data_IF_583909096301
#
_entry.id   IF_583909096301
#
_cell.length_a   1.000
_cell.length_b   1.000
_cell.length_c   1.000
_cell.angle_alpha   90.00
_cell.angle_beta   90.00
_cell.angle_gamma   90.00
#
_symmetry.space_group_name_H-M   'P 1'
#
loop_
_entity.id
_entity.type
_entity.pdbx_description
1 polymer ?
#
# COMPACT_ATOMS: atom_id res chain seq x y z
N UNK A 1 1.83 17.23 -23.81
CA UNK A 1 2.67 17.38 -22.79
C UNK A 1 3.50 16.45 -22.53
N UNK A 2 4.56 15.80 -21.99
CA UNK A 2 4.96 14.79 -20.77
C UNK A 2 4.80 14.54 -19.54
N UNK A 3 4.56 13.58 -19.16
CA UNK A 3 3.49 13.23 -17.82
C UNK A 3 4.73 13.54 -16.52
N UNK A 4 4.61 13.87 -15.74
CA UNK A 4 5.70 13.41 -14.51
C UNK A 4 5.01 13.51 -12.78
N UNK A 5 5.47 12.66 -12.25
CA UNK A 5 4.26 12.43 -10.96
C UNK A 5 5.61 12.14 -10.00
N UNK A 6 4.94 12.76 -8.80
CA UNK A 6 6.04 12.33 -7.83
C UNK A 6 5.31 10.90 -6.83
N UNK A 7 5.96 9.99 -6.41
CA UNK A 7 5.56 8.69 -5.89
C UNK A 7 6.24 8.41 -4.72
N UNK A 8 5.26 8.36 -3.81
CA UNK A 8 5.76 8.49 -2.28
C UNK A 8 5.70 7.16 -1.52
N UNK A 9 6.72 6.94 -1.66
CA UNK A 9 6.71 5.27 -0.62
C UNK A 9 7.02 5.25 0.63
N UNK A 10 6.17 3.82 0.84
CA UNK A 10 6.30 3.38 2.45
C UNK A 10 7.84 2.50 2.67
N UNK A 11 8.33 2.34 1.84
CA UNK A 11 9.87 1.33 1.88
C UNK A 11 10.79 1.88 3.09
N UNK A 12 10.96 1.51 3.87
CA UNK A 12 11.69 1.77 5.00
C UNK A 12 12.71 0.49 5.68
N UNK A 13 12.09 -0.65 5.61
CA UNK A 13 12.77 -1.69 5.67
C UNK A 13 12.28 -3.02 5.74
N UNK A 14 10.79 -2.97 5.66
CA UNK A 14 10.21 -3.89 5.76
C UNK A 14 10.13 -4.69 3.86
N UNK A 15 10.75 -5.44 3.63
CA UNK A 15 10.65 -6.06 2.25
C UNK A 15 9.38 -5.57 1.45
N UNK A 16 8.22 -6.45 2.34
CA UNK A 16 6.95 -6.23 1.44
C UNK A 16 6.57 -4.74 1.05
N UNK A 17 7.15 -3.78 1.38
CA UNK A 17 7.28 -2.63 1.54
C UNK A 17 7.93 -2.07 0.39
N UNK A 18 9.05 -2.27 0.33
CA UNK A 18 10.05 -2.12 -1.19
C UNK A 18 9.33 -2.73 -2.46
N UNK A 19 8.75 -4.07 -2.02
CA UNK A 19 8.51 -4.89 -3.36
C UNK A 19 7.07 -3.93 -4.03
N UNK A 20 6.11 -3.41 -2.58
CA UNK A 20 4.63 -2.26 -3.49
C UNK A 20 5.69 -1.25 -3.87
N UNK A 21 6.73 -0.61 -3.60
CA UNK A 21 7.01 0.49 -3.87
C UNK A 21 7.30 0.60 -5.01
N UNK A 22 8.33 -0.68 -5.39
CA UNK A 22 8.83 -1.46 -7.31
C UNK A 22 7.62 -1.83 -7.84
N UNK A 23 6.62 -2.55 -7.46
CA UNK A 23 5.57 -2.75 -8.19
C UNK A 23 4.58 -1.13 -9.13
N UNK A 24 4.35 -0.64 -7.61
CA UNK A 24 3.69 0.89 -8.09
C UNK A 24 4.71 1.88 -9.29
N UNK A 25 5.52 1.69 -9.06
CA UNK A 25 6.85 2.09 -10.13
C UNK A 25 6.33 1.95 -11.40
N UNK A 26 6.88 0.43 -11.30
CA UNK A 26 6.61 -0.81 -12.54
C UNK A 26 5.18 -0.10 -13.50
N UNK A 27 4.23 -0.34 -12.77
CA UNK A 27 2.82 -0.08 -12.69
C UNK A 27 2.14 1.26 -13.75
N UNK A 28 3.27 2.45 -12.83
CA UNK A 28 3.06 3.73 -13.50
C UNK A 28 3.90 4.12 -14.88
N UNK A 29 5.24 3.17 -14.62
CA UNK A 29 6.37 3.71 -16.22
C UNK A 29 5.33 2.82 -16.92
N UNK A 30 5.13 1.57 -16.77
CA UNK A 30 4.43 0.90 -17.93
C UNK A 30 3.29 1.66 -18.66
N UNK A 31 2.45 1.94 -18.00
CA UNK A 31 1.04 1.99 -18.53
C UNK A 31 0.72 3.96 -18.76
N UNK A 32 1.46 4.53 -17.69
CA UNK A 32 1.43 5.87 -17.82
C UNK A 32 2.48 6.59 -18.46
N UNK A 33 3.59 6.05 -18.56
CA UNK A 33 5.03 6.38 -19.23
C UNK A 33 5.41 7.78 -19.09
N UNK A 34 5.45 8.21 -17.92
CA UNK A 34 5.94 9.63 -17.39
C UNK A 34 7.71 9.87 -17.88
N UNK A 35 7.54 11.16 -18.29
CA UNK A 35 8.85 11.41 -18.66
C UNK A 35 10.41 11.09 -17.23
N UNK A 36 9.66 11.79 -16.25
CA UNK A 36 10.35 11.32 -15.12
C UNK A 36 9.29 11.09 -13.54
N UNK A 37 10.09 10.93 -12.90
CA UNK A 37 9.46 10.28 -11.78
C UNK A 37 10.39 10.93 -10.33
N UNK A 38 9.49 11.85 -9.55
CA UNK A 38 10.20 12.66 -8.49
C UNK A 38 10.02 11.07 -7.08
N UNK A 39 10.47 10.66 -6.36
CA UNK A 39 10.52 9.65 -5.72
C UNK A 39 11.05 10.17 -4.60
N UNK A 40 10.44 10.02 -3.46
CA UNK A 40 10.00 10.29 -2.02
C UNK A 40 9.38 9.24 -0.86
N UNK A 41 10.45 9.31 0.18
CA UNK A 41 10.06 8.11 1.30
C UNK A 41 9.01 9.26 2.20
N UNK A 42 7.76 8.33 2.41
CA UNK A 42 6.40 9.13 3.34
C UNK A 42 7.14 10.01 4.40
N UNK A 43 8.28 9.82 5.25
CA UNK A 43 8.57 10.28 6.44
C UNK A 43 9.73 11.35 6.18
N UNK A 44 9.78 11.42 4.81
CA UNK A 44 11.01 12.55 4.40
C UNK A 44 10.74 13.85 4.59
N UNK A 45 11.10 14.67 4.87
CA UNK A 45 10.64 16.22 4.97
C UNK A 45 10.59 16.99 3.70
N UNK A 46 8.92 17.07 3.36
CA UNK A 46 8.74 17.09 1.85
C UNK A 46 9.01 18.81 1.36
N UNK A 47 9.37 19.63 2.60
CA UNK A 47 9.32 21.42 2.70
C UNK A 47 10.64 21.39 1.16
N UNK A 48 11.32 20.70 1.00
CA UNK A 48 12.79 20.99 0.24
C UNK A 48 12.12 20.51 -0.85
N UNK A 49 11.24 19.97 -1.45
CA UNK A 49 11.09 19.60 -2.69
C UNK A 49 9.04 19.98 -3.29
N UNK A 50 8.88 20.85 -2.63
CA UNK A 50 7.45 21.59 -2.73
C UNK A 50 7.71 22.06 -4.35
N UNK A 51 8.76 22.57 -4.44
CA UNK A 51 8.91 23.40 -6.11
C UNK A 51 8.61 22.00 -7.07
N UNK A 52 9.25 21.48 -7.11
CA UNK A 52 9.54 19.91 -7.73
C UNK A 52 8.32 19.14 -7.74
N UNK A 53 7.84 19.27 -6.56
CA UNK A 53 6.46 18.42 -6.60
C UNK A 53 5.19 19.06 -6.97
N UNK A 54 5.15 20.36 -6.93
CA UNK A 54 3.89 21.24 -7.68
C UNK A 54 4.45 21.75 -9.11
N UNK A 55 5.73 20.98 -9.71
CA UNK A 55 5.91 20.61 -11.18
C UNK A 55 5.86 19.39 -11.91
N UNK A 56 5.04 18.25 -10.82
CA UNK A 56 4.75 17.20 -11.29
C UNK A 56 2.95 17.30 -11.85
N UNK A 57 2.33 16.59 -12.19
CA UNK A 57 0.96 16.03 -12.66
C UNK A 57 0.10 15.72 -11.52
N UNK A 58 0.98 15.13 -10.42
CA UNK A 58 0.22 14.22 -9.51
C UNK A 58 1.24 13.41 -7.88
N UNK A 59 0.67 13.99 -6.90
CA UNK A 59 1.49 13.40 -6.21
C UNK A 59 0.65 11.67 -6.07
N UNK A 60 1.22 10.27 -5.96
CA UNK A 60 0.96 9.46 -6.32
C UNK A 60 1.58 8.40 -5.26
N UNK A 61 0.53 7.93 -3.62
CA UNK A 61 0.99 7.41 -2.63
C UNK A 61 0.91 5.92 -2.89
N UNK A 62 2.01 5.09 -3.19
CA UNK A 62 2.45 3.99 -3.40
C UNK A 62 2.21 3.10 -2.40
N UNK A 63 1.13 2.02 -2.49
CA UNK A 63 0.42 0.85 -1.72
C UNK A 63 0.73 1.42 -0.24
N UNK A 64 0.72 0.06 0.25
CA UNK A 64 0.84 -0.27 2.00
C UNK A 64 -0.29 -0.19 2.56
N UNK A 65 0.02 -0.20 4.17
CA UNK A 65 -0.88 0.03 5.03
C UNK A 65 -0.71 1.32 5.69
N UNK A 66 -1.30 2.52 4.25
CA UNK A 66 -1.69 3.59 4.97
C UNK A 66 -2.96 4.39 5.56
N UNK A 67 -3.73 3.67 5.45
CA UNK A 67 -5.38 4.10 6.27
C UNK A 67 -5.08 3.18 8.08
N UNK A 68 -4.63 4.41 8.42
CA UNK A 68 -4.44 4.37 9.72
C UNK A 68 -5.24 5.47 11.04
N UNK A 69 -5.10 5.42 12.16
CA UNK A 69 -6.14 6.48 12.90
C UNK A 69 -5.51 7.97 12.41
N UNK A 70 -4.32 8.05 12.37
CA UNK A 70 -3.14 9.35 12.20
C UNK A 70 -2.52 9.62 10.64
N UNK A 71 -3.55 8.72 9.86
CA UNK A 71 -3.13 8.95 8.64
C UNK A 71 -2.79 10.39 7.96
N UNK A 72 -3.40 11.80 8.40
CA UNK A 72 -2.97 12.88 8.67
C UNK A 72 -1.90 13.63 9.57
N UNK A 73 -0.77 13.69 8.97
CA UNK A 73 0.43 14.25 10.13
C UNK A 73 1.08 13.07 10.48
N UNK A 74 0.74 12.22 10.61
CA UNK A 74 1.42 10.73 11.57
C UNK A 74 2.06 9.78 10.05
N UNK A 75 0.99 9.05 9.27
CA UNK A 75 1.56 8.41 8.72
C UNK A 75 2.24 8.97 7.76
N UNK A 76 1.51 10.25 6.89
CA UNK A 76 1.81 10.94 6.13
C UNK A 76 2.02 12.55 6.67
N UNK A 77 3.71 12.83 7.02
CA UNK A 77 3.41 13.98 7.76
C UNK A 77 3.48 14.75 6.64
N UNK A 78 3.71 14.81 5.16
CA UNK A 78 3.64 15.73 4.16
C UNK A 78 2.64 16.46 4.19
N UNK A 79 1.19 15.86 4.52
CA UNK A 79 0.23 16.37 4.33
C UNK A 79 -0.30 17.85 5.22
N UNK A 80 0.87 17.53 6.06
CA UNK A 80 0.33 19.33 6.71
C UNK A 80 1.06 20.33 6.14
N UNK A 81 1.52 20.50 4.82
CA UNK A 81 2.20 21.25 3.73
C UNK A 81 0.54 21.45 2.26
N UNK A 82 -0.45 20.50 2.94
CA UNK A 82 -1.40 20.31 1.62
C UNK A 82 -2.09 21.71 0.97
N UNK A 83 -1.68 22.70 1.92
CA UNK A 83 -2.36 23.47 1.08
C UNK A 83 -1.45 24.77 0.53
N UNK A 84 -0.09 24.47 0.32
CA UNK A 84 0.57 24.72 -0.98
C UNK A 84 1.07 23.88 -1.72
N UNK A 85 1.08 22.54 -1.51
CA UNK A 85 0.36 21.75 -2.82
C UNK A 85 -0.28 21.59 -3.47
N UNK A 86 -0.57 21.97 -4.72
CA UNK A 86 -1.39 22.52 -6.37
C UNK A 86 -1.87 21.04 -6.64
N UNK A 87 -1.11 20.31 -6.50
CA UNK A 87 -1.33 19.16 -7.60
C UNK A 87 -2.51 18.20 -7.20
N UNK A 88 -2.97 17.30 -7.54
CA UNK A 88 -3.93 16.42 -6.75
C UNK A 88 -3.64 15.06 -5.49
N UNK A 89 -3.48 14.82 -5.24
CA UNK A 89 -2.86 13.47 -4.33
C UNK A 89 -3.82 12.03 -4.76
N UNK A 90 -3.17 11.19 -5.27
CA UNK A 90 -3.84 9.68 -5.51
C UNK A 90 -3.24 8.84 -4.60
N UNK A 91 -4.75 8.54 -3.77
CA UNK A 91 -4.27 6.98 -2.98
C UNK A 91 -4.39 5.88 -3.70
N UNK A 92 -2.95 4.89 -4.23
CA UNK A 92 -3.00 4.05 -4.98
C UNK A 92 -3.09 2.25 -4.11
N UNK A 93 -3.78 1.71 -4.61
CA UNK A 93 -3.87 0.26 -3.40
C UNK A 93 -3.88 0.36 -2.06
N UNK A 94 -3.65 1.70 -1.62
CA UNK A 94 -3.92 1.69 0.08
C UNK A 94 -4.65 0.28 0.50
N UNK A 95 -4.13 0.18 1.52
CA UNK A 95 -4.60 -0.15 3.06
C UNK A 95 -4.91 -0.16 4.56
N UNK A 96 -5.93 -0.72 5.03
CA UNK A 96 -5.43 -0.57 6.61
C UNK A 96 -5.10 -0.68 7.32
N UNK A 97 -4.50 -0.91 8.17
CA UNK A 97 -2.94 -1.41 9.18
C UNK A 97 -3.23 -2.83 9.96
N UNK A 98 -4.59 -2.97 9.95
CA UNK A 98 -5.35 -4.32 10.56
C UNK A 98 -5.64 -3.92 12.06
N UNK A 99 -5.81 -2.74 12.70
CA UNK A 99 -5.45 -2.16 13.74
C UNK A 99 -6.94 -1.61 14.40
N UNK A 100 -8.13 -1.97 14.95
CA UNK A 100 -8.36 -3.38 15.81
C UNK A 100 -8.34 -4.51 15.66
N UNK A 101 -7.27 -5.66 15.58
CA UNK A 101 -7.12 -6.52 14.96
C UNK A 101 -8.74 -7.47 15.09
N UNK A 102 -9.04 -8.16 13.70
CA UNK A 102 -10.33 -8.75 13.69
C UNK A 102 -11.72 -8.26 13.86
N UNK A 103 -11.52 -6.16 14.11
CA UNK A 103 -12.35 -5.56 14.19
C UNK A 103 -12.20 -4.43 13.78
N UNK A 104 -12.68 -4.51 12.13
CA UNK A 104 -12.35 -2.90 11.52
C UNK A 104 -13.46 -2.16 11.56
N UNK A 105 -14.57 -3.00 12.17
CA UNK A 105 -15.72 -2.23 12.27
C UNK A 105 -15.51 -0.68 13.62
N UNK A 106 -14.82 -1.28 14.29
CA UNK A 106 -14.65 -0.37 15.49
C UNK A 106 -13.26 0.22 15.28
N UNK A 107 -12.59 0.37 14.00
CA UNK A 107 -11.64 1.52 13.52
C UNK A 107 -11.64 2.79 13.50
N UNK A 108 -11.33 3.63 13.56
CA UNK A 108 -11.54 5.10 13.82
C UNK A 108 -10.10 6.02 13.13
N UNK A 109 -10.53 6.79 12.49
CA UNK A 109 -9.89 7.92 11.86
C UNK A 109 -9.74 9.28 12.71
N UNK A 110 -8.73 9.92 13.06
CA UNK A 110 -8.80 10.97 13.85
C UNK A 110 -9.48 12.36 13.09
N UNK A 111 -10.48 13.18 13.20
CA UNK A 111 -11.13 14.18 13.23
C UNK A 111 -10.07 14.64 11.64
N UNK A 112 -8.96 15.07 12.05
CA UNK A 112 -8.06 15.96 10.69
C UNK A 112 -7.87 14.85 9.57
N UNK A 113 -7.61 13.60 10.34
CA UNK A 113 -7.43 12.35 8.97
C UNK A 113 -8.83 11.95 8.20
N UNK A 114 -9.49 12.39 8.92
CA UNK A 114 -11.01 12.45 7.61
C UNK A 114 -11.37 13.79 6.91
N UNK A 115 -10.54 14.22 7.86
CA UNK A 115 -10.72 15.97 7.23
C UNK A 115 -9.92 15.72 5.24
N UNK A 116 -8.78 15.43 5.91
CA UNK A 116 -7.50 15.13 4.88
C UNK A 116 -8.36 14.28 3.84
N UNK A 117 -8.83 12.85 4.61
CA UNK A 117 -8.77 12.58 3.05
C UNK A 117 -10.03 12.64 2.02
N UNK A 118 -10.73 12.96 3.13
CA UNK A 118 -12.19 13.67 2.35
C UNK A 118 -11.95 14.84 0.87
N UNK A 119 -11.05 15.57 1.95
CA UNK A 119 -10.31 16.51 0.27
C UNK A 119 -9.63 16.42 -0.66
N UNK A 120 -8.84 15.05 -0.08
CA UNK A 120 -7.61 14.29 -1.23
C UNK A 120 -9.01 13.21 -2.11
N UNK A 121 -9.95 12.72 -1.55
CA UNK A 121 -10.60 12.46 -2.64
C UNK A 121 -11.92 13.52 -3.13
N UNK A 122 -12.16 14.27 -2.77
CA UNK A 122 -12.87 15.30 -3.55
C UNK A 122 -11.72 16.14 -4.61
N UNK A 123 -10.62 15.86 -4.97
CA UNK A 123 -10.06 16.34 -5.54
C UNK A 123 -9.49 15.62 -6.65
N UNK A 124 -9.92 14.05 -6.82
CA UNK A 124 -9.39 13.47 -7.95
C UNK A 124 -11.05 11.96 -8.31
N UNK A 125 -10.67 12.16 -9.35
CA UNK A 125 -12.03 10.72 -9.93
C UNK A 125 -12.53 9.88 -8.95
N UNK A 126 -10.88 8.99 -8.96
CA UNK A 126 -10.73 7.58 -7.98
C UNK A 126 -9.63 7.46 -7.54
N UNK A 127 -10.01 7.00 -6.74
CA UNK A 127 -8.64 6.00 -5.56
C UNK A 127 -8.78 4.54 -5.87
N UNK A 128 -7.36 3.68 -5.63
CA UNK A 128 -7.62 2.35 -4.99
C UNK A 128 -7.19 2.18 -4.08
N UNK A 129 -8.14 1.17 -3.51
CA UNK A 129 -7.51 -0.18 -2.19
C UNK A 129 -7.22 -1.25 -2.36
N UNK A 130 -6.36 -1.66 -1.23
CA UNK A 130 -5.95 -3.63 -1.88
C UNK A 130 -6.58 -4.29 -1.45
N UNK A 131 -7.77 -4.28 -0.62
CA UNK A 131 -8.66 -5.00 0.07
C UNK A 131 -10.13 -4.30 0.38
N UNK A 132 -11.11 -4.98 0.56
CA UNK A 132 -12.30 -5.03 0.48
C UNK A 132 -13.00 -4.14 1.91
N UNK A 133 -11.88 -4.51 2.93
CA UNK A 133 -12.21 -3.99 4.79
C UNK A 133 -11.50 -2.27 4.27
N UNK A 134 -10.74 -2.36 3.59
CA UNK A 134 -10.45 -1.02 3.71
C UNK A 134 -10.95 0.13 2.71
N UNK A 135 -11.92 -0.65 1.71
CA UNK A 135 -12.73 -0.09 0.47
C UNK A 135 -14.42 0.52 1.65
N UNK A 136 -14.71 -1.25 2.39
CA UNK A 136 -15.53 -0.74 3.51
C UNK A 136 -15.50 0.31 4.32
N UNK A 137 -14.54 0.32 5.14
CA UNK A 137 -13.68 1.47 6.42
C UNK A 137 -13.69 2.69 5.39
N UNK A 138 -13.40 3.74 4.55
CA UNK A 138 -13.41 4.36 3.78
C UNK A 138 -15.03 4.58 3.15
N UNK A 139 -15.90 4.16 3.23
CA UNK A 139 -17.34 4.26 2.83
C UNK A 139 -18.15 4.93 3.91
N UNK A 140 -17.85 4.42 5.03
CA UNK A 140 -18.48 4.56 6.33
C UNK A 140 -18.03 6.25 6.67
N UNK A 141 -17.05 7.12 6.15
CA UNK A 141 -16.25 7.96 5.91
C UNK A 141 -17.15 8.90 5.09
N UNK A 142 -18.01 8.32 4.06
CA UNK A 142 -18.53 9.22 2.97
C UNK A 142 -17.67 9.12 1.62
N UNK A 143 -16.52 8.15 1.83
CA UNK A 143 -15.70 7.90 0.48
C UNK A 143 -16.21 6.86 -0.21
N UNK A 144 -16.53 7.42 -1.79
CA UNK A 144 -17.31 6.10 -2.57
C UNK A 144 -16.48 6.23 -3.73
N UNK A 145 -15.92 7.10 -4.24
CA UNK A 145 -15.05 6.66 -5.56
C UNK A 145 -13.36 6.23 -4.63
N UNK A 146 -13.55 4.84 -4.54
CA UNK A 146 -12.86 3.73 -4.62
C UNK A 146 -13.05 2.63 -5.07
N UNK A 147 -11.67 1.98 -6.07
CA UNK A 147 -12.17 0.80 -6.43
C UNK A 147 -10.85 -0.03 -5.74
N UNK A 148 -11.56 -1.58 -5.42
CA UNK A 148 -10.93 -2.39 -4.62
C UNK A 148 -10.25 -2.76 -6.14
N UNK A 149 -8.97 -2.69 -6.20
CA UNK A 149 -8.35 -2.96 -7.22
C UNK A 149 -7.54 -4.47 -6.72
N UNK A 150 -7.27 -4.67 -5.28
CA UNK A 150 -5.90 -5.06 -4.66
C UNK A 150 -4.47 -4.44 -4.53
N UNK A 151 -3.99 -5.08 -3.74
CA UNK A 151 -2.24 -4.89 -3.56
C UNK A 151 -1.78 -4.53 -5.33
N UNK A 152 -0.78 -3.54 -5.66
CA UNK A 152 0.02 -3.37 -7.02
C UNK A 152 1.18 -4.94 -7.19
N UNK A 153 1.33 -5.36 -5.95
CA UNK A 153 2.26 -6.55 -5.54
C UNK A 153 1.32 -8.04 -6.84
N UNK A 154 0.15 -8.05 -6.09
CA UNK A 154 -0.74 -9.06 -6.98
C UNK A 154 -0.66 -9.14 -8.61
N UNK A 155 0.35 -8.60 -9.40
CA UNK A 155 0.09 -8.30 -10.61
C UNK A 155 1.33 -8.24 -10.76
N UNK A 156 1.63 -9.30 -12.47
CA UNK A 156 2.43 -9.25 -13.34
C UNK A 156 2.41 -8.53 -14.42
N UNK A 157 2.89 -7.03 -14.76
CA UNK A 157 2.16 -6.29 -15.95
C UNK A 157 2.78 -6.84 -16.97
N UNK A 158 3.87 -7.86 -16.89
CA UNK A 158 4.16 -8.15 -18.35
C UNK A 158 2.80 -9.31 -18.82
N UNK A 159 3.23 -10.12 -18.09
CA UNK A 159 1.78 -11.16 -18.13
C UNK A 159 0.45 -10.66 -18.60
N UNK A 160 0.17 -9.48 -18.24
CA UNK A 160 -1.31 -8.36 -18.27
C UNK A 160 -1.38 -7.84 -19.84
N UNK A 161 0.06 -6.69 -19.95
CA UNK A 161 0.76 -6.61 -21.03
C UNK A 161 0.20 -7.65 -22.32
N UNK A 162 0.80 -8.88 -22.30
CA UNK A 162 0.60 -9.75 -22.90
C UNK A 162 -0.94 -10.51 -23.36
N UNK A 163 -1.85 -10.12 -22.38
CA UNK A 163 -2.95 -10.60 -21.95
C UNK A 163 -3.28 -12.04 -22.08
N UNK A 164 -2.14 -12.57 -21.40
CA UNK A 164 -2.28 -14.08 -20.69
C UNK A 164 -3.24 -14.55 -20.05
N UNK A 165 -3.97 -15.65 -20.14
CA UNK A 165 -5.41 -15.90 -19.62
C UNK A 165 -4.40 -16.86 -18.10
N UNK A 166 -4.95 -16.29 -17.11
CA UNK A 166 -4.59 -17.01 -15.83
C UNK A 166 -4.81 -18.24 -16.00
N UNK A 167 -4.23 -19.29 -15.50
CA UNK A 167 -4.30 -20.85 -15.21
C UNK A 167 -3.84 -21.02 -13.90
N UNK A 168 -5.20 -21.71 -13.55
CA UNK A 168 -4.79 -22.15 -12.13
C UNK A 168 -3.53 -23.34 -11.98
N UNK A 169 -2.66 -23.57 -11.89
CA UNK A 169 -1.50 -24.56 -11.25
C UNK A 169 -2.06 -25.86 -10.78
N UNK A 170 -2.24 -27.39 -11.28
CA UNK A 170 -2.73 -28.06 -11.22
C UNK A 170 -1.91 -28.40 -9.35
N UNK A 171 -0.47 -28.34 -9.60
CA UNK A 171 -0.14 -28.59 -8.13
C UNK A 171 0.39 -27.38 -7.63
N UNK A 172 1.60 -27.28 -6.44
CA UNK A 172 2.25 -26.20 -5.77
C UNK A 172 2.81 -27.19 -5.31
N UNK A 173 4.26 -26.42 -5.47
CA UNK A 173 5.77 -27.04 -5.07
C UNK A 173 5.76 -26.52 -4.11
N UNK A 174 5.60 -24.98 -3.71
CA UNK A 174 6.55 -24.23 -2.49
C UNK A 174 5.52 -23.24 -2.38
N UNK A 175 5.12 -23.10 -0.95
CA UNK A 175 4.50 -22.15 -0.28
C UNK A 175 5.15 -21.05 0.26
N UNK A 176 5.70 -19.98 0.05
CA UNK A 176 6.05 -18.89 0.76
C UNK A 176 5.52 -17.83 1.84
N UNK A 177 5.16 -17.89 3.09
CA UNK A 177 4.64 -17.34 3.72
C UNK A 177 5.67 -16.41 4.79
N UNK A 178 4.88 -15.08 4.39
CA UNK A 178 5.91 -13.81 4.94
C UNK A 178 5.01 -13.45 6.63
N UNK A 179 6.04 -14.50 7.68
CA UNK A 179 5.61 -14.39 8.85
C UNK A 179 5.34 -12.56 9.73
N UNK A 180 3.89 -12.43 10.44
CA UNK A 180 3.43 -11.05 11.09
C UNK A 180 4.92 -11.08 12.16
N UNK A 181 5.24 -9.66 12.17
CA UNK A 181 6.22 -9.76 13.18
C UNK A 181 5.90 -9.52 14.62
N UNK A 182 4.84 -9.11 14.89
CA UNK A 182 4.17 -8.95 16.21
C UNK A 182 4.46 -10.21 17.06
N UNK A 183 4.96 -10.38 18.41
CA UNK A 183 4.67 -11.40 19.42
C UNK A 183 3.25 -12.07 19.40
N UNK A 184 2.09 -11.46 19.79
CA UNK A 184 0.97 -11.59 19.72
C UNK A 184 0.51 -12.58 18.17
N UNK A 185 0.76 -12.16 17.29
CA UNK A 185 0.38 -13.03 16.08
C UNK A 185 1.54 -14.17 16.14
N UNK A 186 2.41 -14.44 16.80
CA UNK A 186 3.30 -15.79 16.35
C UNK A 186 2.52 -17.38 16.66
N UNK A 187 1.08 -17.25 17.36
CA UNK A 187 0.68 -18.54 17.56
C UNK A 187 -0.49 -18.40 16.42
N UNK A 188 -0.54 -17.16 16.01
CA UNK A 188 -1.24 -17.38 14.40
C UNK A 188 -0.40 -17.05 13.02
N UNK A 189 0.90 -17.08 13.13
CA UNK A 189 1.32 -17.65 12.56
C UNK A 189 1.53 -19.12 12.06
N UNK A 190 2.04 -19.78 13.61
CA UNK A 190 2.20 -21.44 14.00
C UNK A 190 0.61 -22.06 13.38
N UNK A 191 -0.24 -21.46 13.42
CA UNK A 191 -1.31 -22.00 13.20
C UNK A 191 -1.67 -21.57 11.67
N UNK A 192 -1.80 -21.02 10.98
CA UNK A 192 -1.33 -21.17 9.43
C UNK A 192 -0.39 -21.57 9.01
N UNK A 193 0.85 -22.10 8.98
CA UNK A 193 2.19 -22.87 8.72
C UNK A 193 1.44 -24.01 9.05
N UNK A 194 0.84 -24.38 9.90
CA UNK A 194 0.24 -26.02 10.57
C UNK A 194 -1.17 -26.24 9.53
N UNK A 195 -1.99 -25.42 9.06
CA UNK A 195 -2.97 -25.36 8.19
C UNK A 195 -2.54 -25.27 6.57
N UNK A 196 -1.58 -24.92 6.42
CA UNK A 196 -0.62 -24.93 5.37
C UNK A 196 -0.35 -26.37 4.73
N UNK A 197 0.29 -26.96 6.15
CA UNK A 197 0.88 -28.41 5.78
C UNK A 197 -0.03 -29.32 5.27
N UNK A 198 -1.03 -29.50 6.36
CA UNK A 198 -2.38 -30.10 6.18
C UNK A 198 -3.11 -30.18 5.23
N UNK A 199 -3.05 -28.84 4.42
CA UNK A 199 -4.26 -28.57 2.58
C UNK A 199 -3.30 -28.87 1.66
N UNK A 200 -1.87 -28.72 1.93
CA UNK A 200 -0.87 -29.35 0.76
C UNK A 200 0.19 -29.98 1.27
N UNK A 201 0.06 -31.43 1.75
CA UNK A 201 1.17 -32.18 2.25
C UNK A 201 1.99 -32.55 1.54
N UNK A 202 2.43 -31.77 -0.05
CA UNK A 202 3.10 -32.42 -0.81
C UNK A 202 4.07 -30.87 -0.84
N UNK A 203 3.72 -29.90 -0.54
CA UNK A 203 4.44 -28.92 -0.82
C UNK A 203 5.27 -28.51 0.20
N UNK A 204 6.39 -27.78 -0.37
CA UNK A 204 7.68 -26.95 0.78
C UNK A 204 7.09 -26.31 0.76
N UNK A 205 6.94 -25.47 2.09
CA UNK A 205 6.50 -24.30 2.54
C UNK A 205 7.76 -23.63 4.16
N UNK A 206 8.14 -22.53 3.26
CA UNK A 206 9.35 -21.62 4.04
C UNK A 206 8.25 -20.64 4.26
N UNK A 207 8.59 -20.30 5.84
CA UNK A 207 8.43 -19.26 6.12
C UNK A 207 9.73 -17.81 5.89
N UNK A 208 9.07 -16.73 5.89
CA UNK A 208 10.01 -15.48 5.22
C UNK A 208 9.81 -14.44 6.22
N UNK A 209 10.66 -14.05 6.72
CA UNK A 209 11.29 -12.53 7.58
C UNK A 209 11.72 -11.21 6.99
N UNK A 210 10.03 -10.85 6.67
CA UNK A 210 10.66 -9.54 5.67
C UNK A 210 11.30 -8.50 6.35
N UNK A 211 11.63 -8.58 7.81
CA UNK A 211 12.05 -7.87 9.05
C UNK A 211 13.55 -8.06 9.57
N UNK A 212 14.33 -9.25 9.18
CA UNK A 212 15.14 -10.09 9.54
C UNK A 212 14.54 -11.10 11.07
N UNK A 213 15.20 -11.67 11.40
CA UNK A 213 14.78 -12.61 12.33
C UNK A 213 15.66 -11.74 14.20
N UNK A 214 16.00 -10.79 14.25
CA UNK A 214 16.09 -9.80 15.18
C UNK A 214 15.26 -8.23 15.11
N UNK A 215 15.36 -8.23 16.64
CA UNK A 215 14.53 -6.98 17.30
C UNK A 215 15.34 -6.06 16.80
N UNK A 216 14.95 -4.46 16.24
CA UNK A 216 15.70 -3.20 16.59
C UNK A 216 14.80 -2.77 16.15
N UNK A 217 15.10 -0.76 15.97
CA UNK A 217 14.28 0.11 16.62
C UNK A 217 12.97 0.65 15.46
N UNK A 218 12.73 -0.33 14.50
CA UNK A 218 11.82 -0.82 13.86
C UNK A 218 10.76 -1.93 13.85
N UNK A 219 10.85 -2.30 14.97
CA UNK A 219 10.28 -3.78 15.89
C UNK A 219 9.73 -3.56 17.05
#
# INVERSE_FOLDING_TARGET
>A
MSRKYTLVSGAFKNLGDFLISEKSKEMIDKFLRPASSLILKRNEDFEPYLSDINDTDAIIICGGPGYNTRFYGGVYPFLKLSDRITVPIIPLGLGWRGYPLYHSERFQFSAESVAAIRRIHKGIANSSTRDEITRQILARYGVANVINTGCPTLFDFDEIEKKTRFRIPSDVEQIAVSMAQKPLLHGQNLRLLESLREAFPKSGVVAVFHRGIDADKYT
#
